data_IF_480149867904
#
_entry.id   IF_480149867904
#
_cell.length_a   1.000
_cell.length_b   1.000
_cell.length_c   1.000
_cell.angle_alpha   90.00
_cell.angle_beta   90.00
_cell.angle_gamma   90.00
#
_symmetry.space_group_name_H-M   'P 1'
#
loop_
_entity.id
_entity.type
_entity.pdbx_description
1 polymer ?
#
# COMPACT_ATOMS: atom_id res chain seq x y z
N UNK A 1 -43.38 -44.40 -25.19
CA UNK A 1 -43.55 -44.11 -24.03
C UNK A 1 -42.92 -44.16 -22.95
N UNK A 2 -42.00 -43.84 -22.84
CA UNK A 2 -40.73 -43.98 -21.46
C UNK A 2 -39.98 -42.94 -21.40
N UNK A 3 -39.62 -41.86 -21.96
CA UNK A 3 -39.03 -40.65 -22.19
C UNK A 3 -38.67 -39.51 -20.63
N UNK A 4 -40.48 -39.23 -19.91
CA UNK A 4 -40.42 -38.62 -19.41
C UNK A 4 -39.67 -38.16 -18.05
N UNK A 5 -39.79 -39.23 -17.37
CA UNK A 5 -38.72 -39.57 -16.30
C UNK A 5 -36.81 -39.23 -16.52
N UNK A 6 -36.57 -39.51 -17.49
CA UNK A 6 -35.09 -39.35 -17.81
C UNK A 6 -34.95 -37.66 -18.04
N UNK A 7 -35.90 -37.47 -18.90
CA UNK A 7 -35.70 -35.47 -19.57
C UNK A 7 -35.90 -34.94 -18.05
N UNK A 8 -36.83 -35.28 -16.84
CA UNK A 8 -36.72 -34.66 -15.61
C UNK A 8 -35.81 -34.49 -14.70
N UNK A 9 -34.77 -36.20 -14.73
CA UNK A 9 -33.57 -35.91 -14.17
C UNK A 9 -32.68 -35.39 -14.71
N UNK A 10 -32.61 -35.30 -16.19
CA UNK A 10 -31.67 -34.23 -16.46
C UNK A 10 -31.75 -32.75 -16.60
N UNK A 11 -33.09 -32.40 -16.20
CA UNK A 11 -33.19 -31.21 -16.07
C UNK A 11 -32.84 -30.70 -14.84
N UNK A 12 -33.28 -31.51 -14.05
CA UNK A 12 -32.66 -31.07 -12.22
C UNK A 12 -31.49 -31.25 -12.33
N UNK A 13 -30.75 -31.96 -13.13
CA UNK A 13 -29.22 -31.70 -12.65
C UNK A 13 -28.61 -31.08 -13.28
N UNK A 14 -28.84 -30.46 -14.60
CA UNK A 14 -28.44 -29.27 -15.20
C UNK A 14 -29.02 -27.99 -14.22
N UNK A 15 -30.17 -28.24 -13.77
CA UNK A 15 -30.35 -26.77 -13.19
C UNK A 15 -29.88 -26.71 -11.52
N UNK A 16 -29.51 -27.51 -10.89
CA UNK A 16 -28.56 -27.72 -9.87
C UNK A 16 -27.20 -27.81 -9.84
N UNK A 17 -26.78 -28.15 -10.61
CA UNK A 17 -25.05 -28.20 -10.98
C UNK A 17 -24.82 -26.74 -11.85
N UNK A 18 -25.50 -26.48 -12.77
CA UNK A 18 -24.84 -25.54 -13.58
C UNK A 18 -25.65 -24.51 -13.42
N UNK A 19 -26.53 -24.11 -12.35
CA UNK A 19 -26.98 -22.78 -11.68
C UNK A 19 -25.99 -22.04 -10.24
N UNK A 20 -25.46 -23.31 -9.74
CA UNK A 20 -24.75 -23.36 -8.86
C UNK A 20 -23.11 -22.40 -9.27
N UNK A 21 -22.90 -23.24 -9.63
CA UNK A 21 -21.06 -22.91 -10.51
C UNK A 21 -21.48 -21.59 -11.61
N UNK A 22 -22.22 -20.99 -12.13
CA UNK A 22 -22.55 -20.10 -12.78
C UNK A 22 -22.54 -18.85 -11.87
N UNK A 23 -23.15 -19.08 -11.05
CA UNK A 23 -23.68 -17.78 -10.00
C UNK A 23 -22.14 -17.77 -8.73
N UNK A 24 -21.15 -18.63 -8.86
CA UNK A 24 -20.59 -18.77 -8.22
C UNK A 24 -18.89 -18.02 -9.07
N UNK A 25 -18.96 -18.30 -10.16
CA UNK A 25 -18.06 -17.85 -11.24
C UNK A 25 -18.34 -16.04 -11.68
N UNK A 26 -20.00 -15.51 -11.46
CA UNK A 26 -20.21 -14.50 -11.72
C UNK A 26 -19.74 -13.39 -10.52
N UNK A 27 -20.28 -14.36 -9.03
CA UNK A 27 -19.33 -13.49 -8.39
C UNK A 27 -18.32 -13.57 -8.03
N UNK A 28 -17.44 -14.43 -8.28
CA UNK A 28 -15.75 -14.26 -8.20
C UNK A 28 -15.36 -13.36 -9.22
N UNK A 29 -15.82 -13.39 -10.25
CA UNK A 29 -15.67 -12.37 -11.39
C UNK A 29 -15.88 -10.86 -11.22
N UNK A 30 -16.65 -10.72 -10.56
CA UNK A 30 -17.47 -9.52 -10.24
C UNK A 30 -16.73 -8.89 -8.82
N UNK A 31 -16.25 -9.84 -8.15
CA UNK A 31 -15.47 -9.43 -6.68
C UNK A 31 -13.90 -9.28 -7.45
N UNK A 32 -13.13 -9.81 -8.31
CA UNK A 32 -12.07 -9.44 -8.70
C UNK A 32 -12.27 -8.17 -9.71
N UNK A 33 -13.06 -7.73 -10.47
CA UNK A 33 -12.42 -6.53 -11.18
C UNK A 33 -12.75 -5.45 -10.01
N UNK A 34 -14.05 -5.54 -9.05
CA UNK A 34 -14.04 -4.81 -8.01
C UNK A 34 -12.68 -4.49 -7.69
N UNK A 35 -12.24 -5.40 -7.07
CA UNK A 35 -10.98 -4.82 -6.28
C UNK A 35 -9.46 -4.60 -6.99
N UNK A 36 -9.79 -5.31 -8.55
CA UNK A 36 -9.06 -4.73 -9.36
C UNK A 36 -9.34 -3.38 -9.72
N UNK A 37 -9.97 -3.05 -9.69
CA UNK A 37 -10.83 -1.56 -9.80
C UNK A 37 -10.23 -0.91 -8.52
N UNK A 38 -10.21 -1.14 -7.41
CA UNK A 38 -10.19 -0.09 -5.95
C UNK A 38 -8.56 -0.08 -6.01
N UNK A 39 -7.90 -1.20 -6.18
CA UNK A 39 -6.73 -1.29 -5.68
C UNK A 39 -5.73 -0.40 -7.06
N UNK A 40 -6.37 -0.67 -7.92
CA UNK A 40 -5.68 -0.25 -9.70
C UNK A 40 -5.88 1.38 -9.25
N UNK A 41 -7.38 2.23 -8.89
CA UNK A 41 -7.32 3.22 -9.21
C UNK A 41 -6.87 4.02 -7.88
N UNK A 42 -6.38 3.55 -6.90
CA UNK A 42 -5.59 4.11 -5.90
C UNK A 42 -4.16 3.78 -5.76
N UNK A 43 -3.66 3.16 -6.49
CA UNK A 43 -2.15 2.52 -6.78
C UNK A 43 -1.87 3.68 -8.01
N UNK A 44 -2.29 3.37 -8.50
CA UNK A 44 -2.49 4.50 -9.54
C UNK A 44 -2.33 6.22 -9.49
N UNK A 45 -3.49 6.36 -8.64
CA UNK A 45 -3.79 7.67 -8.20
C UNK A 45 -2.18 8.28 -7.17
N UNK A 46 -1.72 6.99 -6.51
CA UNK A 46 -0.27 7.33 -5.19
C UNK A 46 0.24 7.07 -6.32
N UNK A 47 0.84 6.83 -7.83
CA UNK A 47 2.06 6.69 -8.67
C UNK A 47 2.24 7.55 -9.52
N UNK A 48 1.26 8.66 -10.28
CA UNK A 48 1.04 9.12 -11.26
C UNK A 48 0.95 10.79 -10.62
N UNK A 49 -0.29 10.82 -9.62
CA UNK A 49 -0.62 12.09 -9.28
C UNK A 49 0.07 12.57 -7.68
N UNK A 50 0.96 11.80 -7.43
CA UNK A 50 1.25 12.01 -5.81
C UNK A 50 2.60 13.00 -5.78
N UNK A 51 2.56 13.92 -5.63
CA UNK A 51 3.88 15.26 -5.37
C UNK A 51 5.14 14.28 -5.09
N UNK A 52 5.14 13.34 -4.36
CA UNK A 52 6.24 12.37 -4.11
C UNK A 52 7.29 11.38 -4.82
N UNK A 53 5.89 11.51 -6.08
CA UNK A 53 6.61 10.72 -7.50
C UNK A 53 8.39 11.30 -8.29
N UNK A 54 8.33 12.69 -7.91
CA UNK A 54 9.68 13.84 -7.77
C UNK A 54 10.52 12.71 -7.47
N UNK A 55 10.69 11.96 -6.25
CA UNK A 55 11.96 11.47 -5.51
C UNK A 55 12.39 10.26 -6.09
N UNK A 56 13.70 10.01 -6.08
CA UNK A 56 14.25 8.97 -6.70
C UNK A 56 13.84 7.84 -5.48
N UNK A 57 13.55 6.10 -5.77
CA UNK A 57 13.29 5.50 -4.77
C UNK A 57 13.00 4.53 -5.36
N UNK A 58 13.21 2.99 -4.78
CA UNK A 58 13.03 1.65 -5.34
C UNK A 58 11.09 1.63 -5.79
N UNK A 59 11.28 1.04 -6.57
CA UNK A 59 9.67 0.89 -6.85
C UNK A 59 8.63 0.32 -6.07
N UNK A 60 9.24 -1.27 -5.33
CA UNK A 60 8.86 -1.50 -4.19
C UNK A 60 8.59 -0.73 -2.95
N UNK A 61 9.57 0.15 -2.65
CA UNK A 61 9.31 1.05 -1.92
C UNK A 61 7.97 2.38 -1.71
N UNK A 62 8.13 2.69 -3.18
CA UNK A 62 6.64 3.38 -3.90
C UNK A 62 5.37 2.91 -3.54
N UNK A 63 5.39 1.44 -4.00
CA UNK A 63 4.29 0.48 -3.84
C UNK A 63 3.62 -0.18 -2.43
N UNK A 64 4.14 0.11 -1.67
CA UNK A 64 4.73 -1.08 -0.48
C UNK A 64 5.38 -0.96 0.66
N UNK A 65 4.57 -0.60 1.95
CA UNK A 65 5.54 -0.61 2.81
C UNK A 65 6.29 -1.93 3.53
N UNK A 66 5.51 -2.98 2.71
CA UNK A 66 6.16 -4.58 3.07
C UNK A 66 7.66 -4.90 2.73
N UNK A 67 7.89 -3.96 1.37
CA UNK A 67 9.69 -4.22 1.62
C UNK A 67 10.24 -3.55 2.97
N UNK A 68 9.62 -2.79 3.09
CA UNK A 68 10.83 -2.03 4.60
C UNK A 68 10.69 -3.03 5.50
N UNK A 69 9.01 -3.46 5.71
CA UNK A 69 8.30 -4.24 6.94
C UNK A 69 9.13 -5.38 7.22
N UNK A 70 9.49 -6.31 6.20
CA UNK A 70 10.30 -7.46 5.69
C UNK A 70 11.49 -7.18 5.79
N UNK A 71 12.44 -6.43 5.99
CA UNK A 71 13.06 -6.09 6.36
C UNK A 71 13.65 -5.74 7.49
N UNK A 72 12.69 -5.13 8.01
CA UNK A 72 13.03 -4.76 9.38
C UNK A 72 12.50 -5.82 10.30
N UNK A 73 11.50 -6.65 9.93
CA UNK A 73 10.96 -7.82 11.12
C UNK A 73 11.81 -9.10 11.18
N UNK A 74 12.82 -9.37 9.95
CA UNK A 74 13.25 -10.32 9.56
C UNK A 74 14.79 -10.41 9.97
N UNK A 75 15.38 -9.39 9.87
CA UNK A 75 16.93 -8.41 10.31
C UNK A 75 17.15 -7.52 11.19
N UNK A 76 15.87 -6.54 11.40
CA UNK A 76 16.17 -5.59 12.18
C UNK A 76 17.16 -4.89 11.41
N UNK A 77 17.75 -4.69 10.29
CA UNK A 77 18.64 -4.16 9.58
C UNK A 77 17.89 -2.78 8.79
N UNK A 78 16.92 -2.06 8.83
CA UNK A 78 16.33 -0.94 8.33
C UNK A 78 17.46 0.22 8.44
N UNK A 79 18.21 0.41 9.15
CA UNK A 79 19.10 1.68 8.96
C UNK A 79 20.68 0.89 7.86
N UNK A 80 20.35 0.02 8.15
CA UNK A 80 21.70 -0.52 6.60
C UNK A 80 20.96 -0.10 5.05
N UNK A 81 19.76 -0.67 5.40
CA UNK A 81 18.97 -0.16 4.04
C UNK A 81 18.71 1.16 3.57
N UNK A 82 18.17 1.98 4.52
CA UNK A 82 17.86 2.84 4.74
C UNK A 82 20.04 3.80 4.02
N UNK A 83 20.93 3.46 4.91
CA UNK A 83 22.01 4.14 4.40
C UNK A 83 22.52 3.52 2.53
N UNK A 84 22.42 2.43 2.04
CA UNK A 84 22.15 2.11 0.86
C UNK A 84 21.71 2.36 -0.07
N UNK A 85 20.36 2.60 -0.04
CA UNK A 85 19.25 3.16 -0.67
C UNK A 85 19.86 5.11 -0.41
N UNK A 86 20.24 5.31 0.26
CA UNK A 86 20.71 7.13 0.02
C UNK A 86 22.27 7.08 -0.94
N UNK A 87 22.82 5.85 -0.42
CA UNK A 87 24.45 5.81 -1.81
C UNK A 87 23.84 5.82 -2.69
N UNK A 88 22.38 5.16 -3.12
CA UNK A 88 22.39 4.65 -4.53
C UNK A 88 21.17 5.58 -5.35
N UNK A 89 20.51 6.42 -4.29
CA UNK A 89 19.59 7.23 -4.84
C UNK A 89 19.51 9.17 -4.45
N UNK A 90 20.85 8.99 -3.30
CA UNK A 90 21.64 10.62 -2.79
C UNK A 90 20.17 11.07 -1.68
N UNK A 91 20.66 11.98 -1.74
CA UNK A 91 20.08 12.50 -0.38
C UNK A 91 18.64 12.55 -0.23
N UNK A 92 17.85 12.40 -1.24
CA UNK A 92 16.74 12.38 -1.05
C UNK A 92 15.95 10.88 -1.65
N UNK A 93 15.32 10.41 -0.91
CA UNK A 93 14.89 8.72 -1.59
C UNK A 93 13.43 8.04 -0.45
N UNK A 94 12.54 7.78 -1.13
CA UNK A 94 11.30 7.64 -0.67
C UNK A 94 12.05 5.89 -0.45
N UNK A 95 11.38 6.01 1.15
CA UNK A 95 11.73 4.99 1.74
C UNK A 95 10.22 3.83 1.94
N UNK A 96 9.20 4.60 1.88
CA UNK A 96 7.75 4.58 2.05
C UNK A 96 6.69 4.91 1.02
N UNK A 97 5.45 4.16 0.47
CA UNK A 97 4.75 5.13 -0.61
C UNK A 97 4.25 6.58 0.26
N UNK A 98 4.31 7.23 1.59
CA UNK A 98 3.97 8.57 1.96
C UNK A 98 5.42 8.88 2.51
N UNK A 99 6.70 8.16 2.72
CA UNK A 99 7.32 8.64 3.22
C UNK A 99 9.22 8.74 2.38
N UNK A 100 9.87 9.88 2.89
CA UNK A 100 10.79 10.29 2.14
C UNK A 100 11.79 10.10 3.40
N UNK A 101 13.28 9.73 3.15
CA UNK A 101 14.25 10.10 4.29
C UNK A 101 15.26 10.67 3.00
N UNK A 102 15.36 11.99 4.15
CA UNK A 102 16.50 13.08 3.65
C UNK A 102 17.90 13.06 4.79
N UNK A 103 18.58 13.11 3.92
CA UNK A 103 20.19 12.94 4.54
C UNK A 103 20.68 14.26 3.74
N UNK A 104 20.24 15.41 4.24
CA UNK A 104 20.40 16.44 3.47
C UNK A 104 20.47 17.45 4.86
N UNK A 105 21.53 18.46 5.26
CA UNK A 105 22.02 19.41 6.79
C UNK A 105 21.07 20.37 6.77
N UNK A 106 20.96 20.85 5.46
CA UNK A 106 20.14 22.68 5.35
C UNK A 106 18.71 22.12 5.02
N UNK A 107 18.02 21.00 4.75
CA UNK A 107 16.67 20.63 5.01
C UNK A 107 16.64 20.15 6.35
N UNK A 108 17.35 19.14 7.05
CA UNK A 108 17.31 19.06 8.52
C UNK A 108 16.51 20.14 9.25
N UNK A 109 17.71 21.39 9.12
CA UNK A 109 17.34 22.45 9.75
C UNK A 109 15.94 23.39 9.10
N UNK A 110 15.73 23.16 8.09
CA UNK A 110 14.18 23.96 7.97
C UNK A 110 13.24 23.00 8.18
N UNK A 111 13.26 21.66 8.35
CA UNK A 111 11.97 20.81 8.80
C UNK A 111 11.68 21.04 10.93
N UNK A 112 13.34 20.86 10.71
CA UNK A 112 13.24 20.65 12.57
C UNK A 112 13.20 22.33 13.44
N UNK A 113 13.18 23.75 12.39
CA UNK A 113 13.24 24.88 12.76
C UNK A 113 12.02 25.50 13.62
N UNK A 114 12.29 26.34 14.77
CA UNK A 114 11.12 26.76 15.38
C UNK A 114 10.33 27.49 14.78
N UNK A 115 9.09 27.09 13.90
CA UNK A 115 8.21 28.14 12.98
C UNK A 115 7.82 27.01 11.51
N UNK A 116 8.92 25.86 11.54
CA UNK A 116 8.35 24.98 10.45
C UNK A 116 6.59 24.74 9.94
N UNK A 117 6.80 24.81 8.77
CA UNK A 117 5.42 23.66 8.56
C UNK A 117 5.31 22.39 9.10
N UNK A 118 6.01 22.15 9.01
CA UNK A 118 6.10 20.18 9.42
C UNK A 118 5.68 20.35 11.01
N UNK A 119 4.88 19.84 11.20
CA UNK A 119 4.23 19.12 12.18
C UNK A 119 5.22 17.70 12.81
N UNK A 120 5.67 18.01 13.75
CA UNK A 120 6.10 16.78 14.59
C UNK A 120 4.99 15.40 14.42
N UNK A 121 5.65 14.10 14.01
CA UNK A 121 4.64 13.03 14.24
C UNK A 121 4.16 12.44 15.50
N UNK A 122 3.00 11.61 15.32
CA UNK A 122 2.59 11.44 16.87
C UNK A 122 3.61 10.42 17.92
N UNK A 123 4.36 9.55 17.22
CA UNK A 123 5.58 8.97 17.82
C UNK A 123 6.17 9.90 18.64
N UNK A 124 6.88 10.92 18.32
CA UNK A 124 7.80 12.14 18.98
C UNK A 124 6.59 13.03 20.20
N UNK A 125 5.41 12.82 19.73
CA UNK A 125 4.47 13.30 20.58
C UNK A 125 4.50 12.78 21.94
N UNK A 126 4.04 11.51 21.66
CA UNK A 126 4.04 10.67 22.93
C UNK A 126 5.32 10.80 24.10
N UNK A 127 6.54 10.79 23.62
CA UNK A 127 7.71 10.61 24.71
C UNK A 127 8.06 12.36 24.83
N UNK A 128 7.29 13.54 24.76
CA UNK A 128 7.46 14.88 24.60
C UNK A 128 6.78 15.57 25.59
N UNK A 129 6.95 16.22 26.10
CA UNK A 129 6.20 17.41 27.25
C UNK A 129 4.69 17.46 26.13
N UNK A 130 3.20 17.47 26.80
CA UNK A 130 2.20 17.46 26.06
C UNK A 130 2.55 19.54 25.50
N UNK A 131 1.84 19.46 24.12
CA UNK A 131 2.03 20.63 23.43
C UNK A 131 0.59 21.21 23.92
N UNK A 132 -0.36 21.22 25.24
CA UNK A 132 -1.02 21.71 25.94
C UNK A 132 -0.14 22.86 26.85
N UNK A 133 1.48 22.34 26.95
CA UNK A 133 1.97 23.68 28.12
C UNK A 133 2.77 24.42 27.23
N UNK A 134 3.01 24.64 26.10
CA UNK A 134 3.62 25.75 25.33
C UNK A 134 2.41 26.95 25.24
N UNK A 135 2.82 28.00 26.09
CA UNK A 135 2.23 29.50 25.38
C UNK A 135 1.53 29.93 24.07
#
# INVERSE_FOLDING_TARGET
MQQPRRVVLVLVHTLSTGGLYDGIFRVLVLNIGYFFGLFGSISLYRACFHPLRNFPGPPLAKLSTLWSARETACNYRFHVMVDEIHRTYGDFACIRPREVSINNVDALREVHSRGSVCTKGPFTMTSGPRSDQFP
#
